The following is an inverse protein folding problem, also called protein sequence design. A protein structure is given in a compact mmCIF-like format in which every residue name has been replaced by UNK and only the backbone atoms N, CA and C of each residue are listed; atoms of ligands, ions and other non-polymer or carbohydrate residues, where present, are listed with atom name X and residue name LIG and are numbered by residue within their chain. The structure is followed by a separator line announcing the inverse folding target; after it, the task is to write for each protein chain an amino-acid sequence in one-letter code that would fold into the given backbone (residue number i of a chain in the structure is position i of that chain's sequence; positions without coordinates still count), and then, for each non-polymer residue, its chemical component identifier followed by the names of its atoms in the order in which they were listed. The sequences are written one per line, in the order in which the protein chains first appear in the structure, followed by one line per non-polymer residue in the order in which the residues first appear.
data_IF_290106774919
#
_entry.id   IF_290106774919
#
_cell.length_a   1.000
_cell.length_b   1.000
_cell.length_c   1.000
_cell.angle_alpha   90.00
_cell.angle_beta   90.00
_cell.angle_gamma   90.00
#
_symmetry.space_group_name_H-M   'P 1'
#
loop_
_entity.id
_entity.type
_entity.pdbx_description
1 polymer ?
#
# COMPACT_ATOMS: atom_id res chain seq x y z
N UNK A 1 16.31 -8.43 28.17
CA UNK A 1 15.18 -8.10 27.99
C UNK A 1 14.28 -8.60 27.07
N UNK A 2 13.12 -8.23 27.12
CA UNK A 2 11.85 -8.84 26.28
C UNK A 2 11.75 -8.15 24.93
N UNK A 3 11.44 -9.16 23.77
CA UNK A 3 11.07 -8.54 22.42
C UNK A 3 10.50 -9.09 21.88
N UNK A 4 9.73 -8.31 21.19
CA UNK A 4 8.42 -8.91 20.25
C UNK A 4 9.04 -8.80 19.24
N UNK A 5 8.60 -10.03 18.53
CA UNK A 5 8.61 -10.51 16.69
C UNK A 5 7.50 -10.79 15.63
N UNK A 6 6.33 -11.06 16.19
CA UNK A 6 5.39 -11.14 15.63
C UNK A 6 4.05 -11.12 16.38
N UNK A 7 2.82 -10.62 15.86
CA UNK A 7 1.66 -10.53 16.65
C UNK A 7 1.35 -12.40 16.79
N UNK A 8 0.79 -11.98 18.33
CA UNK A 8 0.29 -13.55 18.83
C UNK A 8 0.84 -13.92 20.41
N UNK A 9 0.05 -14.56 20.84
CA UNK A 9 0.02 -14.87 22.55
C UNK A 9 1.79 -15.51 22.82
N UNK A 10 2.23 -15.15 23.63
CA UNK A 10 3.39 -16.09 23.96
C UNK A 10 3.40 -15.63 25.36
N UNK A 11 3.65 -17.39 26.45
CA UNK A 11 3.73 -17.01 27.87
C UNK A 11 5.33 -17.13 27.88
N UNK A 12 5.54 -15.72 29.35
CA UNK A 12 7.05 -15.79 29.77
C UNK A 12 6.91 -16.12 31.00
N UNK A 13 7.49 -17.65 31.12
CA UNK A 13 8.16 -18.09 32.68
C UNK A 13 9.51 -17.78 33.09
N UNK A 14 9.22 -17.49 34.37
CA UNK A 14 10.57 -17.19 34.97
C UNK A 14 10.50 -18.76 36.57
N UNK A 15 11.92 -19.08 36.48
CA UNK A 15 11.85 -19.56 37.33
C UNK A 15 13.10 -19.71 38.17
N UNK A 16 13.45 -20.13 39.83
CA UNK A 16 14.28 -20.36 40.15
C UNK A 16 14.90 -21.48 40.68
N UNK A 17 16.54 -21.18 41.35
CA UNK A 17 17.30 -22.42 41.71
C UNK A 17 16.83 -23.52 42.33
N UNK A 18 15.40 -23.30 43.33
CA UNK A 18 14.73 -23.81 43.93
C UNK A 18 13.41 -24.77 43.08
N UNK A 19 13.49 -24.40 41.67
CA UNK A 19 12.33 -24.53 41.11
C UNK A 19 11.11 -24.35 41.35
N UNK A 20 10.73 -23.05 41.58
CA UNK A 20 9.57 -22.48 41.87
C UNK A 20 9.92 -21.64 40.39
N UNK A 21 8.49 -21.79 39.81
CA UNK A 21 7.87 -20.49 38.44
C UNK A 21 6.97 -20.16 38.67
N UNK A 22 7.51 -18.80 38.14
CA UNK A 22 6.02 -17.80 37.76
C UNK A 22 5.55 -17.28 36.49
N UNK A 23 4.72 -17.30 35.89
CA UNK A 23 4.60 -17.06 34.31
C UNK A 23 3.28 -15.97 34.10
N UNK A 24 3.25 -15.24 33.36
CA UNK A 24 2.31 -14.07 32.63
C UNK A 24 2.25 -14.47 31.11
N UNK A 25 1.10 -13.72 30.34
CA UNK A 25 0.69 -14.29 29.11
C UNK A 25 1.30 -12.93 28.48
N UNK A 26 1.79 -12.67 27.75
CA UNK A 26 2.11 -11.46 26.71
C UNK A 26 1.35 -11.62 25.51
N UNK A 27 0.45 -10.80 24.92
CA UNK A 27 0.08 -10.81 23.82
C UNK A 27 0.27 -9.87 22.73
N UNK A 28 1.36 -10.06 21.87
CA UNK A 28 1.61 -8.67 20.44
C UNK A 28 0.54 -8.98 19.82
N UNK A 29 0.05 -7.37 19.36
CA UNK A 29 -0.82 -7.04 18.34
C UNK A 29 -0.42 -6.20 17.96
N UNK A 30 -0.94 -5.62 16.16
CA UNK A 30 -1.06 -4.24 15.23
C UNK A 30 0.17 -4.43 14.46
N UNK A 31 0.79 -5.98 14.24
CA UNK A 31 1.18 -5.86 12.74
C UNK A 31 0.93 -6.38 11.73
N UNK A 32 -0.45 -6.65 11.77
CA UNK A 32 -1.03 -6.66 11.00
C UNK A 32 -1.52 -5.10 9.71
N UNK A 33 -1.30 -5.06 8.76
CA UNK A 33 -1.15 -3.83 8.08
C UNK A 33 -2.87 -3.39 7.41
N UNK A 34 -2.91 -2.08 8.11
CA UNK A 34 -4.67 -2.01 7.38
C UNK A 34 -4.68 -2.19 5.66
N UNK A 35 -6.10 -3.11 5.41
CA UNK A 35 -5.98 -3.53 4.41
C UNK A 35 -5.48 -2.31 2.88
N UNK A 36 -4.66 -2.71 1.97
CA UNK A 36 -4.58 -1.82 0.46
C UNK A 36 -5.42 -1.04 0.22
N UNK A 37 -5.51 -0.22 0.22
CA UNK A 37 -6.00 1.32 -0.43
C UNK A 37 -5.85 2.08 -1.16
N UNK A 38 -6.46 2.25 -1.97
CA UNK A 38 -6.52 3.89 -2.94
C UNK A 38 -7.79 4.11 -3.42
N UNK A 39 -7.53 5.37 -3.05
CA UNK A 39 -9.09 5.96 -3.87
C UNK A 39 -9.35 5.62 -5.05
N UNK A 40 -10.61 5.33 -5.62
CA UNK A 40 -11.05 4.95 -6.67
C UNK A 40 -11.95 5.84 -7.47
N UNK A 41 -12.18 6.99 -6.70
CA UNK A 41 -13.40 7.58 -7.59
C UNK A 41 -12.19 8.13 -9.40
N UNK A 42 -12.80 8.30 -10.24
CA UNK A 42 -12.43 8.61 -11.38
C UNK A 42 -12.35 9.51 -11.55
N UNK A 43 -10.97 10.09 -11.97
CA UNK A 43 -10.21 11.41 -12.63
C UNK A 43 -10.24 11.91 -13.51
N UNK A 44 -10.29 12.86 -13.75
CA UNK A 44 -10.61 13.81 -15.27
C UNK A 44 -9.33 14.61 -15.37
N UNK A 45 -8.75 14.90 -16.44
CA UNK A 45 -7.47 15.51 -16.63
C UNK A 45 -7.61 16.41 -18.09
N UNK A 46 -6.88 17.18 -18.40
CA UNK A 46 -6.53 17.68 -19.47
C UNK A 46 -5.64 17.50 -20.04
N UNK A 47 -4.96 17.52 -21.19
CA UNK A 47 -3.53 17.06 -21.82
C UNK A 47 -2.60 18.15 -21.29
N UNK A 48 -1.77 16.95 -20.95
CA UNK A 48 -0.43 18.11 -20.46
C UNK A 48 -0.68 18.21 -18.97
N UNK A 49 -2.00 18.26 -18.22
CA UNK A 49 -2.25 18.21 -16.80
C UNK A 49 -0.95 17.15 -16.54
N UNK A 50 -0.78 17.44 -14.94
CA UNK A 50 -0.05 16.53 -13.93
C UNK A 50 -0.76 16.15 -12.62
N UNK A 51 -1.35 15.20 -12.39
CA UNK A 51 -1.48 14.30 -10.78
C UNK A 51 -0.97 13.63 -10.08
N UNK A 52 -1.39 13.36 -8.75
CA UNK A 52 -0.67 11.95 -7.96
C UNK A 52 -2.32 11.67 -7.30
N UNK A 53 -2.20 10.38 -6.54
CA UNK A 53 -2.83 9.49 -5.95
C UNK A 53 -1.95 8.58 -5.17
N UNK A 54 -1.90 8.64 -4.07
CA UNK A 54 -1.29 7.45 -3.40
C UNK A 54 -1.83 6.89 -2.71
N UNK A 55 -1.23 5.65 -2.69
CA UNK A 55 -2.12 4.20 -1.90
C UNK A 55 -1.61 4.42 -0.49
N UNK A 56 -2.40 3.59 0.07
CA UNK A 56 -1.90 3.51 1.96
C UNK A 56 -2.37 1.72 2.61
N UNK A 57 -1.99 1.63 3.07
CA UNK A 57 -2.52 -0.02 4.17
C UNK A 57 -1.45 -0.53 2.79
N UNK A 58 -1.77 -1.95 2.96
CA UNK A 58 -0.83 -3.09 2.43
C UNK A 58 0.39 -3.38 3.09
N UNK A 59 1.29 -3.76 2.39
CA UNK A 59 2.53 -3.71 2.72
C UNK A 59 3.59 -3.15 1.53
N UNK A 60 4.45 -2.25 1.98
CA UNK A 60 5.45 -1.55 0.68
C UNK A 60 6.31 -2.94 0.53
N UNK A 61 6.72 -2.28 -0.89
CA UNK A 61 6.67 -1.50 -1.34
C UNK A 61 5.41 -1.38 -2.27
N UNK A 62 5.06 0.19 -2.69
CA UNK A 62 3.76 0.46 -3.53
C UNK A 62 4.97 0.51 -5.31
N UNK A 63 3.99 -0.27 -6.32
CA UNK A 63 4.18 0.04 -7.46
C UNK A 63 2.45 0.36 -8.38
N UNK A 64 3.62 1.82 -8.99
CA UNK A 64 2.26 2.08 -10.27
C UNK A 64 2.21 1.82 -11.02
N UNK A 65 1.09 1.63 -12.54
CA UNK A 65 1.35 1.51 -13.81
C UNK A 65 0.69 1.96 -14.15
N UNK A 66 0.42 2.08 -15.64
CA UNK A 66 -0.52 2.63 -16.59
C UNK A 66 -1.04 1.50 -17.57
N UNK A 67 -2.25 1.09 -18.49
CA UNK A 67 -2.52 -0.05 -18.78
C UNK A 67 -2.33 1.18 -20.58
N UNK A 68 -2.19 2.73 -20.80
CA UNK A 68 -1.99 3.24 -22.04
C UNK A 68 -1.31 4.57 -21.35
N UNK A 69 -0.10 3.96 -21.47
CA UNK A 69 1.01 5.14 -20.96
C UNK A 69 1.27 6.30 -22.00
N UNK A 70 0.75 5.85 -23.53
CA UNK A 70 0.60 6.99 -24.26
C UNK A 70 -0.95 7.95 -24.61
N UNK A 71 -1.67 7.64 -23.23
CA UNK A 71 -2.66 8.38 -22.91
C UNK A 71 -2.66 9.38 -21.44
N UNK A 72 -2.27 8.27 -20.61
CA UNK A 72 -2.04 8.69 -19.47
C UNK A 72 -0.65 7.51 -18.89
N UNK A 73 0.34 8.70 -18.24
CA UNK A 73 1.66 8.06 -18.06
C UNK A 73 2.23 8.27 -16.49
N UNK A 74 2.24 7.05 -15.97
CA UNK A 74 3.32 7.06 -14.83
C UNK A 74 4.59 7.81 -14.65
N UNK A 75 5.43 8.54 -14.14
CA UNK A 75 6.22 9.07 -14.26
C UNK A 75 7.47 8.35 -13.32
N UNK A 76 6.92 7.96 -12.06
CA UNK A 76 7.74 7.24 -11.36
C UNK A 76 6.93 5.93 -10.76
N UNK A 77 7.39 4.76 -10.83
CA UNK A 77 6.43 3.96 -10.43
C UNK A 77 6.66 3.59 -8.91
N UNK A 78 7.38 3.96 -8.44
CA UNK A 78 6.94 4.43 -6.81
C UNK A 78 6.15 5.67 -6.20
N UNK A 79 6.11 6.34 -6.96
CA UNK A 79 4.72 7.57 -6.43
C UNK A 79 3.68 7.70 -7.59
N UNK A 80 2.56 8.21 -7.55
CA UNK A 80 1.50 8.19 -7.87
C UNK A 80 1.39 9.09 -9.05
N UNK A 81 2.51 9.60 -9.39
CA UNK A 81 2.97 10.57 -10.39
C UNK A 81 2.44 10.79 -11.46
N UNK A 82 1.45 10.88 -11.66
CA UNK A 82 0.87 10.94 -13.50
C UNK A 82 0.84 12.01 -14.42
N UNK A 83 1.36 11.80 -15.79
CA UNK A 83 0.82 13.27 -16.76
C UNK A 83 0.23 12.59 -17.98
N UNK A 84 -1.07 13.62 -18.17
CA UNK A 84 -2.06 13.23 -18.87
C UNK A 84 -1.00 13.63 -20.17
N UNK A 85 -1.16 12.55 -21.56
CA UNK A 85 -0.08 12.81 -22.66
C UNK A 85 -0.89 12.94 -23.72
N UNK A 86 -2.05 12.45 -23.87
CA UNK A 86 -3.04 12.82 -25.12
C UNK A 86 -4.73 11.81 -24.43
N UNK A 87 -5.52 12.79 -25.42
CA UNK A 87 -7.05 12.69 -24.89
C UNK A 87 -6.85 11.20 -24.90
N UNK A 88 -7.97 10.87 -24.08
CA UNK A 88 -8.85 9.30 -24.02
C UNK A 88 -8.62 8.96 -22.41
N UNK A 89 -9.00 7.49 -22.44
CA UNK A 89 -8.91 6.79 -20.99
C UNK A 89 -8.00 6.24 -20.82
N UNK A 90 -7.31 5.70 -19.44
CA UNK A 90 -5.93 4.84 -19.25
C UNK A 90 -6.62 4.54 -17.84
N UNK A 91 -6.33 2.96 -17.43
CA UNK A 91 -6.26 2.67 -16.01
C UNK A 91 -5.21 2.78 -15.29
N UNK A 92 -5.10 3.72 -13.93
CA UNK A 92 -3.84 4.00 -13.46
C UNK A 92 -3.77 2.19 -12.32
N UNK A 93 -2.96 1.66 -12.62
CA UNK A 93 -3.28 0.48 -11.55
C UNK A 93 -2.16 0.60 -10.10
N UNK A 94 -2.27 0.46 -9.18
CA UNK A 94 -1.66 0.05 -7.68
C UNK A 94 -1.44 -1.03 -7.32
N UNK A 95 0.07 -1.41 -6.68
CA UNK A 95 -0.48 -2.67 -6.22
C UNK A 95 0.97 -2.21 -5.14
N UNK A 96 0.59 -3.32 -4.18
CA UNK A 96 1.54 -3.90 -3.09
C UNK A 96 2.56 -4.62 -2.91
N UNK A 97 3.25 -4.80 -2.04
CA UNK A 97 4.50 -5.67 -2.20
C UNK A 97 4.05 -6.88 -1.74
N UNK A 98 2.63 -7.18 -1.53
CA UNK A 98 2.33 -8.98 -1.50
C UNK A 98 1.59 -9.05 -3.19
N UNK A 99 1.33 -8.12 -3.65
CA UNK A 99 1.19 -8.24 -5.13
C UNK A 99 -0.67 -8.40 -5.19
N UNK A 100 -1.33 -7.60 -3.59
CA UNK A 100 -2.52 -7.24 -3.99
C UNK A 100 -2.79 -5.90 -4.95
N UNK A 101 -3.47 -6.05 -5.90
CA UNK A 101 -3.79 -4.92 -6.78
C UNK A 101 -5.32 -4.18 -7.33
N UNK A 102 -5.29 -3.07 -7.48
CA UNK A 102 -6.31 -2.12 -7.79
C UNK A 102 -5.93 -1.33 -8.73
N UNK A 103 -7.61 -0.54 -9.25
CA UNK A 103 -6.83 0.07 -9.94
C UNK A 103 -7.92 1.25 -10.21
N UNK A 104 -8.02 3.16 -10.42
CA UNK A 104 -8.99 3.83 -10.62
C UNK A 104 -8.95 4.47 -12.01
N UNK A 105 -9.61 5.00 -12.65
CA UNK A 105 -10.11 5.24 -14.02
C UNK A 105 -9.64 6.99 -14.25
N UNK A 106 -8.87 6.85 -15.55
CA UNK A 106 -8.37 8.45 -15.37
C UNK A 106 -8.76 8.89 -17.04
N UNK A 107 -9.48 9.90 -17.18
CA UNK A 107 -9.95 10.39 -18.82
C UNK A 107 -9.19 11.45 -18.77
N UNK A 108 -8.34 11.63 -19.56
CA UNK A 108 -8.02 12.41 -20.68
C UNK A 108 -8.49 13.56 -21.72
N UNK A 109 -8.88 14.71 -21.66
CA UNK A 109 -9.73 15.50 -22.55
C UNK A 109 -8.62 16.63 -23.24
N UNK A 110 -8.74 16.83 -24.76
CA UNK A 110 -8.35 17.79 -24.88
C UNK A 110 -8.58 19.51 -24.31
N UNK A 111 -7.81 20.38 -24.20
CA UNK A 111 -8.12 21.65 -23.70
C UNK A 111 -9.64 22.11 -24.48
#
# INVERSE_FOLDING_TARGET
GIESRADGAATITASDTAGAEGSYLVTVTGNTPDPFYIDITPMRLHVGDFASRNASGGSLPYIYSSDAPAIVRVLNMAKSDIQAMAAGKAKIFASDGTGTRVYYLVSSVSP
#
